data_IF_293566503721
#
_entry.id   IF_293566503721
#
_cell.length_a   1.000
_cell.length_b   1.000
_cell.length_c   1.000
_cell.angle_alpha   90.00
_cell.angle_beta   90.00
_cell.angle_gamma   90.00
#
_symmetry.space_group_name_H-M   'P 1'
#
loop_
_entity.id
_entity.type
_entity.pdbx_description
1 polymer ?
#
# COMPACT_ATOMS: atom_id res chain seq x y z
N UNK A 1 -17.71 25.71 18.27
CA UNK A 1 -18.28 25.17 17.18
C UNK A 1 -19.44 24.93 17.00
N UNK A 2 -19.69 25.12 15.59
CA UNK A 2 -20.81 24.30 15.01
C UNK A 2 -20.15 23.68 13.31
N UNK A 3 -21.28 22.85 13.16
CA UNK A 3 -20.68 22.19 12.03
C UNK A 3 -20.48 22.96 10.90
N UNK A 4 -21.25 23.87 10.47
CA UNK A 4 -20.99 24.65 9.36
C UNK A 4 -19.82 25.48 9.64
N UNK A 5 -19.43 26.15 10.82
CA UNK A 5 -18.04 26.81 10.49
C UNK A 5 -17.13 25.72 10.33
N UNK A 6 -16.95 24.59 11.18
CA UNK A 6 -16.25 23.43 10.40
C UNK A 6 -15.87 23.10 8.81
N UNK A 7 -17.25 22.78 8.44
CA UNK A 7 -17.13 22.51 6.59
C UNK A 7 -16.89 23.87 5.71
N UNK A 8 -17.28 25.08 6.43
CA UNK A 8 -16.31 26.34 5.77
C UNK A 8 -14.37 26.21 6.16
N UNK A 9 -14.41 25.85 7.67
CA UNK A 9 -12.53 25.46 7.68
C UNK A 9 -12.44 24.39 6.94
N UNK A 10 -13.23 23.46 6.29
CA UNK A 10 -12.79 22.29 5.66
C UNK A 10 -12.31 22.89 4.07
N UNK A 11 -13.61 23.53 3.96
CA UNK A 11 -13.64 24.28 1.96
C UNK A 11 -11.95 25.09 2.19
N UNK A 12 -11.94 25.80 3.33
CA UNK A 12 -11.32 26.88 3.35
C UNK A 12 -9.81 25.72 3.16
N UNK A 13 -9.35 25.24 3.80
CA UNK A 13 -8.29 24.22 3.71
C UNK A 13 -8.17 23.66 2.24
N UNK A 14 -9.02 22.81 2.10
CA UNK A 14 -8.80 22.50 0.76
C UNK A 14 -8.80 23.08 -0.67
N UNK A 15 -9.21 24.47 -0.53
CA UNK A 15 -8.79 25.54 -1.53
C UNK A 15 -7.60 26.16 -1.49
N UNK A 16 -7.29 26.78 -0.36
CA UNK A 16 -5.72 27.98 0.04
C UNK A 16 -4.94 26.91 0.71
N UNK A 17 -4.79 25.73 1.18
CA UNK A 17 -4.03 25.07 1.19
C UNK A 17 -3.30 24.04 0.74
N UNK A 18 -4.51 23.02 0.66
CA UNK A 18 -3.89 21.82 -0.25
C UNK A 18 -4.50 21.82 -2.00
N UNK A 19 -5.19 22.71 -2.17
CA UNK A 19 -5.17 23.27 -3.76
C UNK A 19 -5.78 22.18 -4.39
N UNK A 20 -6.55 21.37 -3.66
CA UNK A 20 -7.56 20.05 -3.85
C UNK A 20 -8.52 20.37 -5.58
N UNK A 21 -8.47 19.50 -6.48
CA UNK A 21 -8.95 19.10 -7.67
C UNK A 21 -10.35 18.96 -7.52
N UNK A 22 -11.74 19.53 -7.74
CA UNK A 22 -13.08 18.94 -7.44
C UNK A 22 -13.62 19.50 -6.84
N UNK A 23 -13.51 20.82 -6.32
CA UNK A 23 -13.88 21.75 -5.34
C UNK A 23 -15.55 22.22 -5.86
N UNK A 24 -15.59 21.96 -7.16
CA UNK A 24 -17.12 21.81 -7.34
C UNK A 24 -17.81 21.45 -7.28
N UNK A 25 -17.51 20.27 -6.71
CA UNK A 25 -18.39 19.06 -6.77
C UNK A 25 -18.96 19.61 -4.74
N UNK A 26 -18.11 20.38 -4.06
CA UNK A 26 -18.30 20.00 -2.45
C UNK A 26 -19.27 20.33 -2.16
N UNK A 27 -19.73 19.90 -1.02
CA UNK A 27 -20.78 19.91 -0.30
C UNK A 27 -20.99 19.04 0.68
N UNK A 28 -22.15 18.91 1.59
CA UNK A 28 -22.11 18.05 2.82
C UNK A 28 -22.28 16.40 2.77
N UNK A 29 -22.46 16.30 1.41
CA UNK A 29 -22.75 14.52 1.70
C UNK A 29 -22.00 14.46 0.54
N UNK A 30 -20.99 14.99 -0.04
CA UNK A 30 -19.43 14.89 -0.95
C UNK A 30 -18.70 13.86 -0.19
N UNK A 31 -18.48 13.31 -0.77
CA UNK A 31 -17.53 11.54 -0.16
C UNK A 31 -16.23 12.84 -0.68
N UNK A 32 -15.20 12.30 0.71
CA UNK A 32 -14.21 12.71 0.53
C UNK A 32 -13.02 12.34 -0.78
N UNK A 33 -13.25 10.88 -1.00
CA UNK A 33 -12.14 10.41 -1.78
C UNK A 33 -13.18 10.37 -3.52
N UNK A 34 -14.25 10.08 -3.44
CA UNK A 34 -14.85 9.68 -4.66
C UNK A 34 -14.62 10.92 -5.60
N UNK A 35 -15.70 12.20 -4.29
CA UNK A 35 -16.38 13.19 -5.09
C UNK A 35 -15.14 14.59 -5.03
N UNK A 36 -14.62 14.22 -3.80
CA UNK A 36 -13.18 15.39 -3.95
C UNK A 36 -12.08 15.06 -3.98
N UNK A 37 -11.39 13.61 -4.43
CA UNK A 37 -10.47 13.11 -4.70
C UNK A 37 -9.49 13.16 -3.99
N UNK A 38 -9.91 13.30 -2.46
CA UNK A 38 -9.41 13.09 -1.02
C UNK A 38 -8.54 11.68 -0.59
N UNK A 39 -7.37 11.67 -0.87
CA UNK A 39 -6.56 10.35 -0.79
C UNK A 39 -6.33 10.49 0.94
N UNK A 40 -5.90 9.27 1.30
CA UNK A 40 -5.88 8.83 3.03
C UNK A 40 -4.62 9.66 3.16
N UNK A 41 -3.42 9.81 1.75
CA UNK A 41 -2.73 11.85 2.65
C UNK A 41 -3.24 12.72 2.80
N UNK A 42 -3.93 12.96 1.84
CA UNK A 42 -4.86 14.54 1.79
C UNK A 42 -5.60 14.61 2.82
N UNK A 43 -6.53 13.55 3.45
CA UNK A 43 -7.31 13.68 4.48
C UNK A 43 -6.01 13.77 5.82
N UNK A 44 -4.76 13.07 5.68
CA UNK A 44 -4.05 13.74 7.00
C UNK A 44 -3.42 14.95 6.67
N UNK A 45 -3.08 15.27 5.85
CA UNK A 45 -2.67 16.63 5.73
C UNK A 45 -4.19 17.69 6.15
N UNK A 46 -5.14 17.18 5.72
CA UNK A 46 -6.20 18.10 5.78
C UNK A 46 -6.63 18.32 7.57
N UNK A 47 -6.76 17.50 8.27
CA UNK A 47 -6.76 17.05 9.54
C UNK A 47 -5.37 17.93 10.35
N UNK A 48 -4.70 17.62 9.87
CA UNK A 48 -3.70 18.60 10.35
C UNK A 48 -3.40 20.00 10.13
N UNK A 49 -3.68 20.66 9.38
CA UNK A 49 -4.27 21.90 8.98
C UNK A 49 -5.13 22.35 10.10
N UNK A 50 -6.39 21.62 9.86
CA UNK A 50 -7.56 21.70 10.81
C UNK A 50 -7.36 21.70 12.59
N UNK A 51 -6.60 20.94 13.16
CA UNK A 51 -6.20 21.56 14.01
C UNK A 51 -5.47 22.06 14.58
N UNK A 52 -4.58 22.79 13.29
CA UNK A 52 -3.71 24.27 13.71
C UNK A 52 -4.92 25.33 13.69
N UNK A 53 -5.63 25.57 12.75
CA UNK A 53 -6.64 26.23 12.40
C UNK A 53 -8.14 26.64 13.56
N UNK A 54 -8.52 25.00 14.14
CA UNK A 54 -9.63 25.46 15.16
C UNK A 54 -9.38 25.00 16.26
N UNK A 55 -7.86 24.71 16.73
CA UNK A 55 -7.58 24.30 18.30
C UNK A 55 -7.54 23.05 18.59
N UNK A 56 -8.14 22.19 17.57
CA UNK A 56 -8.47 20.53 17.71
C UNK A 56 -7.33 20.11 18.04
N UNK A 57 -7.53 18.95 19.03
CA UNK A 57 -6.31 17.93 19.59
C UNK A 57 -7.42 16.66 18.43
N UNK A 58 -6.75 15.96 17.72
CA UNK A 58 -7.33 14.60 16.81
C UNK A 58 -6.33 13.54 17.44
N UNK A 59 -7.46 12.39 18.12
CA UNK A 59 -6.41 11.35 18.84
C UNK A 59 -5.97 10.88 17.60
N UNK A 60 -4.98 9.94 17.72
CA UNK A 60 -4.31 8.80 16.81
C UNK A 60 -4.65 7.66 16.79
N UNK A 61 -5.72 7.05 17.49
CA UNK A 61 -6.51 6.34 17.72
C UNK A 61 -7.86 6.72 16.73
N UNK A 62 -8.70 7.34 16.76
CA UNK A 62 -9.78 8.10 16.24
C UNK A 62 -9.80 8.05 14.76
N UNK A 63 -8.67 7.05 13.87
CA UNK A 63 -9.30 7.18 12.72
C UNK A 63 -9.63 6.31 11.93
N UNK A 64 -11.20 6.11 12.17
CA UNK A 64 -11.72 4.96 11.93
C UNK A 64 -12.37 5.63 10.21
N UNK A 65 -12.30 4.50 9.68
CA UNK A 65 -12.92 4.75 8.15
C UNK A 65 -14.03 5.38 7.71
N UNK A 66 -15.09 4.89 8.61
CA UNK A 66 -15.90 5.72 8.53
C UNK A 66 -16.56 7.34 9.01
N UNK A 67 -15.69 7.90 9.92
CA UNK A 67 -15.53 9.17 10.31
C UNK A 67 -15.36 10.10 8.36
N UNK A 68 -14.38 9.26 7.84
CA UNK A 68 -13.58 10.59 6.84
C UNK A 68 -14.63 9.81 5.61
N UNK A 69 -16.05 9.42 5.30
CA UNK A 69 -16.78 8.73 4.47
C UNK A 69 -17.04 10.20 3.60
N UNK A 70 -17.16 11.28 4.18
CA UNK A 70 -18.05 12.27 3.32
C UNK A 70 -17.64 13.80 4.09
N UNK A 71 -17.83 14.72 3.99
CA UNK A 71 -17.78 16.21 4.14
C UNK A 71 -18.35 15.99 5.43
N UNK A 72 -19.72 15.57 6.03
CA UNK A 72 -20.65 15.22 6.79
C UNK A 72 -20.00 14.90 8.20
N UNK A 73 -19.58 13.81 7.93
CA UNK A 73 -18.91 13.10 8.32
C UNK A 73 -17.87 13.29 9.50
N UNK A 74 -17.13 13.95 8.68
CA UNK A 74 -15.44 14.78 8.95
C UNK A 74 -16.12 15.76 9.75
N UNK A 75 -17.34 16.62 9.78
CA UNK A 75 -17.42 17.46 10.43
C UNK A 75 -17.89 17.14 11.42
N UNK A 76 -18.68 15.95 11.96
CA UNK A 76 -19.12 15.87 12.43
C UNK A 76 -18.23 14.97 13.80
N UNK A 77 -16.91 13.85 13.33
CA UNK A 77 -16.25 13.75 13.99
C UNK A 77 -15.19 14.77 15.03
N UNK A 78 -14.87 15.96 13.74
CA UNK A 78 -14.15 17.27 14.27
C UNK A 78 -14.92 17.97 15.46
N UNK A 79 -16.48 18.15 15.14
CA UNK A 79 -16.92 18.57 16.53
C UNK A 79 -17.18 17.54 17.45
N UNK A 80 -17.38 16.11 17.64
CA UNK A 80 -16.99 15.14 18.83
C UNK A 80 -15.93 16.09 19.64
N UNK A 81 -14.65 16.28 18.88
CA UNK A 81 -13.24 16.18 19.09
C UNK A 81 -13.24 17.65 20.04
N UNK A 82 -14.09 18.28 19.59
CA UNK A 82 -14.17 20.07 20.10
C UNK A 82 -14.33 20.30 21.21
N UNK A 83 -15.34 19.04 21.29
CA UNK A 83 -16.48 19.21 23.19
C UNK A 83 -15.87 18.98 24.04
N UNK A 84 -15.71 19.99 25.42
CA UNK A 84 -14.42 19.60 26.42
C UNK A 84 -14.65 18.47 26.86
N UNK A 85 -13.60 17.24 27.53
CA UNK A 85 -14.42 16.52 28.26
C UNK A 85 -14.90 17.17 29.40
N UNK A 86 -16.92 16.53 29.21
CA UNK A 86 -17.60 16.87 29.98
C UNK A 86 -18.98 16.30 29.66
N UNK A 87 -19.13 16.41 28.37
CA UNK A 87 -20.51 16.31 27.93
C UNK A 87 -20.59 14.99 26.72
N UNK A 88 -20.19 14.18 27.11
CA UNK A 88 -20.61 12.53 26.38
C UNK A 88 -22.02 12.03 26.88
N UNK A 89 -22.83 12.52 26.11
CA UNK A 89 -24.09 12.07 25.41
C UNK A 89 -23.81 10.65 25.40
N UNK A 90 -24.22 9.71 26.41
CA UNK A 90 -24.33 7.98 26.05
C UNK A 90 -25.05 7.95 24.41
N UNK A 91 -24.42 8.04 23.58
CA UNK A 91 -25.17 7.81 21.92
C UNK A 91 -25.17 6.35 21.98
N UNK A 92 -26.19 5.28 21.55
CA UNK A 92 -26.25 4.14 21.53
C UNK A 92 -25.55 3.72 20.32
N UNK A 93 -25.09 2.63 21.14
CA UNK A 93 -23.71 1.64 19.95
C UNK A 93 -25.28 0.82 19.02
N UNK A 94 -24.54 1.41 17.64
CA UNK A 94 -25.54 0.79 16.54
C UNK A 94 -25.31 -1.04 17.08
N UNK A 95 -26.06 -2.41 16.16
CA UNK A 95 -25.42 -3.08 16.59
C UNK A 95 -24.28 -3.59 15.73
N UNK A 96 -23.03 -4.11 15.53
CA UNK A 96 -22.34 -4.59 14.46
C UNK A 96 -23.37 -5.71 13.95
N UNK A 97 -23.80 -4.80 13.08
CA UNK A 97 -24.58 -6.70 11.66
C UNK A 97 -22.72 -7.01 11.96
N UNK A 98 -22.85 -8.84 12.45
CA UNK A 98 -21.78 -9.55 11.55
C UNK A 98 -22.15 -9.69 10.56
N UNK A 99 -21.68 -9.16 9.31
CA UNK A 99 -21.23 -9.73 8.28
C UNK A 99 -19.69 -10.99 8.15
N UNK A 100 -20.06 -12.08 8.10
CA UNK A 100 -18.94 -13.11 7.71
C UNK A 100 -18.01 -12.80 6.99
N UNK A 101 -16.97 -12.53 8.08
CA UNK A 101 -15.89 -11.75 8.15
C UNK A 101 -15.24 -13.43 6.68
N UNK A 102 -15.49 -12.97 5.40
CA UNK A 102 -15.22 -13.61 4.39
C UNK A 102 -13.66 -13.02 4.33
N UNK A 103 -12.79 -14.35 4.48
CA UNK A 103 -11.31 -13.61 4.18
C UNK A 103 -11.15 -12.66 3.40
N UNK A 104 -10.77 -11.05 3.71
CA UNK A 104 -10.36 -10.24 2.51
C UNK A 104 -9.17 -10.21 2.12
N UNK A 105 -9.24 -10.73 1.07
CA UNK A 105 -8.35 -10.97 0.17
C UNK A 105 -7.30 -9.56 -0.20
N UNK A 106 -6.78 -9.15 0.61
CA UNK A 106 -5.53 -8.14 0.87
C UNK A 106 -4.75 -8.10 -0.31
N UNK A 107 -4.99 -7.10 -1.71
CA UNK A 107 -3.87 -6.98 -2.48
C UNK A 107 -3.36 -6.27 -2.59
N UNK A 108 -1.86 -6.17 -2.44
CA UNK A 108 -1.08 -5.56 -2.07
C UNK A 108 0.36 -4.47 -3.16
N UNK A 109 0.19 -5.58 -4.15
CA UNK A 109 1.31 -5.25 -5.29
C UNK A 109 0.72 -5.18 -6.39
N UNK A 110 0.24 -4.35 -7.49
CA UNK A 110 -0.51 -4.60 -8.65
C UNK A 110 0.05 -5.40 -9.41
N UNK A 111 1.11 -5.30 -9.66
CA UNK A 111 1.80 -6.56 -10.66
C UNK A 111 1.36 -7.96 -10.61
N UNK A 112 2.11 -8.33 -8.78
CA UNK A 112 1.38 -9.74 -8.58
C UNK A 112 0.11 -9.86 -8.44
N UNK A 113 -0.87 -9.35 -7.99
CA UNK A 113 -1.99 -8.81 -7.74
C UNK A 113 -2.61 -9.53 -9.38
N UNK A 114 -2.45 -8.91 -10.12
CA UNK A 114 -2.54 -9.24 -12.08
C UNK A 114 -2.33 -10.96 -11.91
N UNK A 115 -1.03 -10.83 -11.90
CA UNK A 115 -0.94 -12.52 -11.65
C UNK A 115 -1.37 -13.95 -11.06
N UNK A 116 -1.61 -13.44 -9.87
CA UNK A 116 -2.40 -14.03 -8.85
C UNK A 116 -3.82 -14.34 -9.37
N UNK A 117 -4.26 -13.04 -10.18
CA UNK A 117 -6.09 -13.65 -10.32
C UNK A 117 -6.27 -14.51 -11.59
N UNK A 118 -5.38 -15.51 -12.41
CA UNK A 118 -5.83 -16.60 -13.30
C UNK A 118 -5.58 -17.76 -12.58
N UNK A 119 -4.28 -17.64 -11.70
CA UNK A 119 -4.48 -18.81 -10.63
C UNK A 119 -5.22 -18.94 -9.62
N UNK A 120 -6.16 -17.60 -9.07
CA UNK A 120 -7.09 -18.22 -8.30
C UNK A 120 -8.47 -18.44 -8.68
N UNK A 121 -8.55 -18.61 -9.89
CA UNK A 121 -9.49 -19.04 -10.94
C UNK A 121 -8.84 -20.90 -10.94
N UNK A 122 -7.57 -21.17 -11.00
CA UNK A 122 -7.36 -22.67 -11.03
C UNK A 122 -7.25 -23.43 -9.67
N UNK A 123 -8.01 -24.47 -9.80
CA UNK A 123 -8.21 -25.24 -8.20
C UNK A 123 -6.36 -26.15 -8.18
N UNK A 124 -5.90 -25.93 -9.29
CA UNK A 124 -4.92 -26.92 -8.90
C UNK A 124 -3.78 -26.28 -8.26
N UNK A 125 -3.49 -25.14 -8.11
CA UNK A 125 -2.43 -24.23 -7.12
C UNK A 125 -3.27 -23.13 -6.08
N UNK A 126 -2.53 -22.96 -5.52
CA UNK A 126 -2.72 -21.85 -4.80
C UNK A 126 -1.77 -20.25 -4.57
N UNK A 127 -2.55 -19.45 -4.74
CA UNK A 127 -2.15 -18.20 -5.14
C UNK A 127 -1.37 -17.31 -3.80
N UNK A 128 -1.55 -17.85 -2.75
CA UNK A 128 -1.54 -16.90 -0.99
C UNK A 128 0.50 -17.27 -1.16
N UNK A 129 1.07 -18.25 -1.94
CA UNK A 129 2.45 -18.30 -2.12
C UNK A 129 3.39 -17.38 -2.71
N UNK A 130 2.51 -16.43 -3.92
CA UNK A 130 3.22 -16.25 -4.46
C UNK A 130 3.22 -14.53 -3.95
N UNK A 131 2.41 -13.78 -2.75
CA UNK A 131 2.33 -12.66 -2.17
C UNK A 131 3.63 -13.52 -1.26
N UNK A 132 4.13 -14.17 -1.04
CA UNK A 132 5.68 -14.41 -0.16
C UNK A 132 6.83 -13.07 -0.10
N UNK A 133 6.77 -12.74 -2.06
CA UNK A 133 7.36 -11.78 -2.36
C UNK A 133 7.25 -10.48 -2.45
N UNK A 134 6.33 -10.53 -1.20
CA UNK A 134 5.64 -8.74 -1.19
C UNK A 134 6.08 -8.45 -0.14
N UNK A 135 6.07 -8.41 1.27
CA UNK A 135 6.47 -8.22 2.37
C UNK A 135 7.91 -7.33 2.61
N UNK A 136 8.79 -7.90 2.30
CA UNK A 136 10.38 -7.08 2.07
C UNK A 136 10.73 -7.00 0.32
N UNK A 137 9.58 -6.72 -0.28
CA UNK A 137 9.64 -6.13 -1.77
C UNK A 137 10.34 -4.86 -1.09
N UNK A 138 11.56 -4.43 -2.92
CA UNK A 138 12.70 -3.86 -2.53
C UNK A 138 11.60 -1.97 -2.40
N UNK A 139 12.71 -0.93 -1.75
CA UNK A 139 11.79 -0.23 -1.54
C UNK A 139 12.83 1.04 -2.11
N UNK A 140 12.98 2.25 -2.52
CA UNK A 140 13.76 2.94 -3.22
C UNK A 140 13.77 4.12 -3.21
N UNK A 141 14.90 4.25 -2.04
CA UNK A 141 15.26 5.42 -1.13
C UNK A 141 16.05 6.62 -2.13
N UNK A 142 15.93 7.62 -3.02
CA UNK A 142 16.32 8.01 -3.70
C UNK A 142 17.93 9.57 -3.37
N UNK A 143 18.33 9.82 -3.93
CA UNK A 143 19.85 10.66 -3.94
C UNK A 143 19.12 11.87 -3.14
N UNK A 144 17.72 12.50 -2.50
CA UNK A 144 17.20 13.30 -1.72
C UNK A 144 16.38 12.67 -0.69
N UNK A 145 16.97 10.99 -0.51
CA UNK A 145 16.16 10.54 0.89
C UNK A 145 14.72 10.04 0.77
N UNK A 146 14.00 10.24 -0.88
CA UNK A 146 12.87 10.33 -0.68
C UNK A 146 12.65 8.83 -0.85
N UNK A 147 11.20 8.60 -0.10
CA UNK A 147 10.90 6.93 -0.14
C UNK A 147 10.01 6.90 -1.14
N UNK A 148 10.05 6.13 -2.05
CA UNK A 148 9.31 5.79 -3.63
C UNK A 148 8.94 4.45 -3.53
N UNK A 149 7.55 4.50 -3.96
CA UNK A 149 6.90 3.00 -4.18
C UNK A 149 7.47 2.66 -5.57
N UNK A 150 7.69 3.34 -6.83
CA UNK A 150 8.09 3.25 -8.00
C UNK A 150 9.33 3.71 -8.27
N UNK A 151 9.99 3.14 -9.31
CA UNK A 151 11.63 3.74 -10.16
C UNK A 151 11.35 3.29 -11.56
N UNK A 152 12.05 3.92 -11.94
CA UNK A 152 12.76 3.82 -13.22
C UNK A 152 13.37 2.14 -13.81
N UNK A 153 13.83 1.95 -12.35
CA UNK A 153 14.40 0.67 -12.39
C UNK A 153 14.00 -0.50 -11.61
N UNK A 154 12.64 -0.46 -12.15
CA UNK A 154 12.14 -1.91 -10.83
C UNK A 154 11.63 -2.80 -12.08
N UNK A 155 12.44 -4.15 -11.71
CA UNK A 155 12.87 -5.26 -12.29
C UNK A 155 11.81 -6.11 -11.66
N UNK A 156 10.92 -6.73 -12.64
CA UNK A 156 9.71 -8.07 -12.29
C UNK A 156 10.49 -9.41 -12.72
N UNK A 157 11.73 -9.13 -13.08
CA UNK A 157 12.33 -10.53 -13.41
C UNK A 157 12.18 -11.62 -12.02
N UNK A 158 12.54 -10.80 -11.13
CA UNK A 158 12.59 -11.89 -10.08
C UNK A 158 11.09 -12.88 -9.97
N UNK A 159 9.95 -11.61 -9.85
CA UNK A 159 8.26 -12.08 -9.89
C UNK A 159 7.95 -13.27 -11.14
N UNK A 160 8.61 -13.03 -12.37
CA UNK A 160 8.59 -13.67 -13.32
C UNK A 160 9.26 -15.11 -13.37
N UNK A 161 10.30 -15.22 -13.20
CA UNK A 161 11.24 -16.10 -13.01
C UNK A 161 10.16 -17.22 -11.69
N UNK A 162 9.82 -16.62 -10.55
CA UNK A 162 9.55 -17.57 -9.68
C UNK A 162 7.86 -18.04 -9.65
N UNK A 163 7.33 -17.02 -10.97
CA UNK A 163 5.74 -17.30 -11.04
C UNK A 163 5.90 -18.68 -12.29
N UNK A 164 7.01 -18.91 -13.00
CA UNK A 164 7.16 -19.82 -13.70
C UNK A 164 7.81 -20.93 -13.18
N UNK A 165 8.61 -20.88 -11.79
CA UNK A 165 8.87 -22.19 -10.86
C UNK A 165 7.56 -23.00 -10.92
N UNK A 166 6.70 -21.77 -9.54
CA UNK A 166 6.11 -22.26 -8.89
C UNK A 166 4.69 -22.68 -9.48
N UNK A 167 4.15 -21.59 -10.63
CA UNK A 167 2.95 -21.97 -11.46
C UNK A 167 3.37 -22.71 -12.79
N UNK A 168 3.92 -23.09 -13.44
CA UNK A 168 4.87 -23.01 -15.08
C UNK A 168 4.24 -22.13 -15.68
N UNK A 169 3.86 -20.87 -15.25
CA UNK A 169 3.29 -20.00 -16.17
C UNK A 169 4.52 -18.93 -16.81
N UNK A 170 4.73 -18.86 -17.76
CA UNK A 170 5.79 -17.54 -18.17
C UNK A 170 5.11 -16.04 -18.44
N UNK A 171 5.38 -15.69 -17.60
CA UNK A 171 5.51 -13.96 -17.96
C UNK A 171 6.00 -13.10 -18.94
N UNK A 172 5.80 -13.51 -19.76
CA UNK A 172 6.38 -12.38 -21.47
C UNK A 172 6.50 -10.88 -21.48
N UNK A 173 7.43 -10.31 -21.45
CA UNK A 173 6.92 -8.73 -21.58
C UNK A 173 7.05 -8.54 -23.09
N UNK A 174 6.20 -7.83 -23.33
CA UNK A 174 5.70 -7.54 -25.13
C UNK A 174 5.55 -5.79 -24.74
N UNK A 175 6.00 -5.15 -23.31
CA UNK A 175 6.70 -3.45 -24.02
C UNK A 175 8.03 -3.25 -23.94
N UNK A 176 8.30 -3.03 -25.08
CA UNK A 176 10.13 -2.26 -25.37
C UNK A 176 10.39 -1.08 -24.88
N UNK A 177 11.14 -1.08 -23.63
CA UNK A 177 11.42 0.34 -23.27
C UNK A 177 12.47 1.60 -23.96
N UNK A 178 13.03 0.92 -25.04
CA UNK A 178 13.70 1.36 -26.32
C UNK A 178 12.56 2.12 -27.36
N UNK A 179 11.48 1.76 -27.50
CA UNK A 179 10.85 1.95 -28.66
C UNK A 179 9.96 3.19 -28.32
N UNK A 180 9.27 3.99 -29.06
CA UNK A 180 8.54 4.99 -28.82
C UNK A 180 6.99 3.90 -28.60
N UNK A 181 6.26 4.98 -27.70
CA UNK A 181 5.28 4.87 -27.19
C UNK A 181 4.30 4.27 -27.97
N UNK A 182 4.33 4.89 -29.32
CA UNK A 182 2.91 4.62 -30.30
C UNK A 182 3.68 3.10 -30.83
N UNK A 183 4.99 2.78 -31.08
CA UNK A 183 4.95 1.42 -31.33
C UNK A 183 4.24 0.24 -30.12
N UNK A 184 4.69 0.79 -29.26
CA UNK A 184 4.62 -0.38 -27.74
C UNK A 184 2.54 -0.09 -27.79
N UNK A 185 2.17 0.76 -28.12
CA UNK A 185 0.48 0.90 -28.05
C UNK A 185 0.07 -0.01 -29.09
N UNK A 186 0.58 0.15 -30.44
CA UNK A 186 0.31 -0.89 -31.80
C UNK A 186 0.67 -2.21 -30.87
N UNK A 187 1.30 -2.54 -30.64
CA UNK A 187 1.79 -3.88 -30.21
C UNK A 187 0.71 -4.38 -29.34
N UNK A 188 0.10 -3.25 -27.90
CA UNK A 188 -0.79 -4.01 -27.48
C UNK A 188 -1.90 -3.94 -28.20
N UNK A 189 -2.83 -2.97 -29.14
CA UNK A 189 -3.64 -3.21 -29.84
C UNK A 189 -3.70 -4.33 -30.61
N UNK A 190 -2.27 -5.34 -31.23
CA UNK A 190 -2.48 -6.68 -32.17
C UNK A 190 -2.51 -7.53 -31.09
N UNK A 191 -2.48 -7.42 -29.81
CA UNK A 191 -2.37 -8.50 -29.06
C UNK A 191 -3.90 -8.67 -28.72
N UNK A 192 -4.64 -7.41 -28.26
CA UNK A 192 -5.67 -7.75 -27.82
C UNK A 192 -6.80 -8.03 -29.18
N UNK A 193 -6.12 -7.62 -30.35
CA UNK A 193 -7.13 -8.27 -31.35
C UNK A 193 -7.12 -9.87 -31.26
N UNK A 194 -6.22 -10.26 -31.00
CA UNK A 194 -5.54 -11.81 -31.50
C UNK A 194 -5.53 -12.50 -29.95
N UNK A 195 -6.17 -12.06 -28.75
CA UNK A 195 -5.91 -12.79 -27.11
C UNK A 195 -6.94 -13.93 -27.20
N UNK A 196 -6.12 -15.03 -26.98
CA UNK A 196 -7.35 -16.28 -26.59
C UNK A 196 -7.89 -15.43 -25.41
N UNK A 197 -9.43 -16.68 -25.20
CA UNK A 197 -9.96 -16.45 -23.85
C UNK A 197 -8.71 -16.93 -22.69
N UNK A 198 -7.77 -17.77 -22.83
CA UNK A 198 -6.85 -18.21 -21.50
C UNK A 198 -5.68 -17.12 -21.17
N UNK A 199 -5.51 -16.40 -22.20
CA UNK A 199 -4.57 -14.92 -22.22
C UNK A 199 -4.60 -14.33 -21.61
N UNK A 200 -3.82 -13.43 -21.34
CA UNK A 200 -4.03 -12.29 -20.02
C UNK A 200 -2.93 -11.41 -20.68
N UNK A 201 -3.59 -10.11 -20.87
CA UNK A 201 -2.27 -8.60 -21.14
C UNK A 201 -2.86 -7.66 -19.96
N UNK A 202 -1.26 -7.94 -19.39
CA UNK A 202 -1.44 -6.90 -18.26
C UNK A 202 -1.04 -5.79 -18.61
N UNK A 203 -0.91 -4.63 -18.95
CA UNK A 203 -0.88 -3.22 -18.89
C UNK A 203 -0.28 -2.31 -17.79
N UNK A 204 0.42 -1.75 -17.94
CA UNK A 204 0.66 -0.67 -17.23
C UNK A 204 0.32 1.08 -17.53
N UNK A 205 -0.41 1.07 -16.43
CA UNK A 205 -0.89 2.78 -16.97
C UNK A 205 -1.35 3.92 -15.94
N UNK A 206 -1.59 4.85 -16.18
CA UNK A 206 -1.17 6.00 -15.35
C UNK A 206 -2.80 5.97 -14.88
N UNK A 207 -2.91 5.58 -13.57
CA UNK A 207 -4.07 5.70 -12.81
C UNK A 207 -4.62 7.06 -12.50
N UNK A 208 -3.65 7.78 -12.48
CA UNK A 208 -4.34 9.71 -12.78
C UNK A 208 -4.80 10.16 -14.04
N UNK A 209 -4.58 9.78 -14.70
CA UNK A 209 -5.57 9.67 -15.82
C UNK A 209 -6.91 9.10 -15.95
N UNK A 210 -7.47 8.81 -14.72
CA UNK A 210 -8.89 7.85 -15.34
C UNK A 210 -9.34 8.18 -14.40
N UNK A 211 -10.14 9.69 -14.03
CA UNK A 211 -10.27 10.23 -12.86
C UNK A 211 -11.97 9.62 -12.77
N UNK A 212 -12.76 8.97 -13.39
CA UNK A 212 -13.84 8.41 -13.33
C UNK A 212 -13.38 7.24 -12.43
N UNK A 213 -12.51 6.78 -11.95
CA UNK A 213 -12.32 5.62 -11.09
C UNK A 213 -12.55 6.07 -9.58
N UNK A 214 -12.31 5.29 -8.69
CA UNK A 214 -12.10 5.37 -7.43
C UNK A 214 -10.51 5.57 -7.07
N UNK A 215 -10.32 6.43 -6.31
CA UNK A 215 -8.44 5.82 -6.35
C UNK A 215 -7.96 6.30 -5.43
N UNK A 216 -7.65 5.37 -4.27
CA UNK A 216 -7.70 5.02 -3.13
C UNK A 216 -6.14 6.24 -2.66
N UNK A 217 -5.65 6.51 -3.84
CA UNK A 217 -4.01 7.53 -3.93
C UNK A 217 -3.94 8.10 -5.13
N UNK A 218 -4.40 9.71 -5.31
CA UNK A 218 -4.73 10.40 -6.14
C UNK A 218 -3.20 10.97 -5.98
N UNK A 219 -2.27 10.11 -6.40
CA UNK A 219 -0.95 10.71 -6.71
C UNK A 219 -0.79 10.79 -8.52
N UNK A 220 0.24 11.98 -8.53
CA UNK A 220 0.20 12.07 -9.70
C UNK A 220 1.94 12.32 -10.74
N UNK A 221 1.93 11.18 -11.45
CA UNK A 221 1.54 10.18 -11.71
C UNK A 221 1.23 8.86 -10.77
N UNK A 222 0.69 8.22 -11.05
CA UNK A 222 0.17 6.61 -10.86
C UNK A 222 0.18 5.75 -11.61
N UNK A 223 1.40 5.34 -11.71
CA UNK A 223 1.67 4.06 -12.53
C UNK A 223 1.53 2.96 -12.11
N UNK A 224 0.52 1.99 -12.85
CA UNK A 224 -0.43 0.75 -12.38
C UNK A 224 -0.76 -0.07 -13.10
N UNK A 225 -0.35 -1.23 -12.76
CA UNK A 225 -0.80 -2.25 -13.73
C UNK A 225 -2.34 -2.82 -13.35
N UNK A 226 -2.72 -3.25 -14.81
CA UNK A 226 -4.08 -3.71 -15.02
C UNK A 226 -3.99 -4.95 -16.44
N UNK A 227 -5.33 -5.58 -16.23
CA UNK A 227 -5.46 -6.09 -17.26
C UNK A 227 -6.51 -5.44 -18.30
N UNK A 228 -6.45 -6.14 -19.59
CA UNK A 228 -7.37 -5.26 -20.21
C UNK A 228 -7.91 -6.78 -21.01
N UNK A 229 -9.46 -6.42 -21.29
CA UNK A 229 -9.65 -7.06 -22.44
C UNK A 229 -11.17 -6.40 -23.67
N UNK A 230 -11.04 -6.98 -24.93
CA UNK A 230 -11.99 -6.35 -25.56
C UNK A 230 -13.03 -6.57 -25.45
N UNK A 231 -14.20 -5.34 -25.36
CA UNK A 231 -15.73 -5.58 -25.46
C UNK A 231 -15.92 -6.08 -26.93
N UNK A 232 -17.74 -6.08 -26.91
CA UNK A 232 -18.22 -5.69 -28.60
C UNK A 232 -18.25 -4.51 -28.93
N UNK A 233 -18.19 -3.62 -27.88
CA UNK A 233 -17.96 -1.86 -28.50
C UNK A 233 -16.57 -1.86 -28.98
N UNK A 234 -16.10 -1.91 -30.15
CA UNK A 234 -14.58 -1.28 -30.41
C UNK A 234 -14.56 0.01 -30.03
N UNK A 235 -15.19 1.19 -29.33
CA UNK A 235 -14.91 2.21 -29.21
C UNK A 235 -14.27 2.27 -27.46
N UNK A 236 -14.75 0.93 -26.64
CA UNK A 236 -14.29 0.65 -25.09
C UNK A 236 -13.87 -0.62 -25.05
N UNK A 237 -13.29 -0.53 -23.84
CA UNK A 237 -12.66 -1.94 -23.21
C UNK A 237 -13.06 -1.62 -22.04
N UNK A 238 -12.88 -3.59 -21.66
CA UNK A 238 -13.13 -3.62 -20.37
C UNK A 238 -11.90 -3.85 -19.76
N UNK A 239 -11.22 -3.38 -18.61
CA UNK A 239 -10.52 -3.09 -17.38
C UNK A 239 -11.09 -3.78 -16.03
N UNK A 240 -9.65 -4.66 -16.05
CA UNK A 240 -9.76 -5.57 -14.72
C UNK A 240 -8.48 -4.70 -14.13
N UNK A 241 -8.58 -4.51 -12.70
CA UNK A 241 -7.64 -3.97 -11.71
C UNK A 241 -8.00 -4.71 -10.51
N UNK A 242 -7.00 -6.21 -10.61
CA UNK A 242 -7.02 -7.05 -9.02
C UNK A 242 -6.99 -6.15 -7.97
N UNK A 243 -5.69 -5.38 -7.88
CA UNK A 243 -5.34 -4.86 -6.86
C UNK A 243 -6.40 -3.40 -5.98
N UNK A 244 -7.04 -3.02 -6.70
CA UNK A 244 -8.15 -2.19 -6.73
C UNK A 244 -9.58 -2.97 -6.38
N UNK A 245 -9.79 -4.12 -6.98
CA UNK A 245 -11.19 -4.75 -6.86
C UNK A 245 -11.75 -4.54 -7.98
N UNK A 246 -11.09 -3.33 -8.88
CA UNK A 246 -12.03 -2.94 -9.57
C UNK A 246 -12.46 -3.80 -11.12
N UNK A 247 -13.70 -3.63 -11.54
CA UNK A 247 -13.39 -3.96 -12.79
C UNK A 247 -15.13 -3.58 -13.53
N UNK A 248 -14.65 -2.73 -14.63
CA UNK A 248 -15.77 -2.13 -15.39
C UNK A 248 -15.17 -1.85 -17.12
N UNK A 249 -15.79 -1.41 -17.74
CA UNK A 249 -16.09 -0.53 -19.67
C UNK A 249 -15.62 0.66 -19.01
N UNK A 250 -14.10 0.50 -19.95
CA UNK A 250 -13.33 2.15 -20.19
C UNK A 250 -13.51 2.87 -21.56
N UNK A 251 -13.55 4.01 -21.92
CA UNK A 251 -13.30 4.55 -23.18
C UNK A 251 -11.95 4.15 -23.35
N UNK A 252 -11.91 3.30 -25.15
CA UNK A 252 -10.50 3.26 -25.35
C UNK A 252 -9.39 4.31 -25.33
N UNK A 253 -10.30 5.61 -25.92
CA UNK A 253 -9.10 6.57 -25.99
C UNK A 253 -8.39 6.96 -24.85
N UNK A 254 -9.48 6.74 -23.97
CA UNK A 254 -8.92 7.31 -22.21
C UNK A 254 -7.93 6.37 -21.45
N UNK A 255 -7.87 5.22 -21.71
CA UNK A 255 -7.30 3.96 -21.68
C UNK A 255 -6.06 4.17 -22.29
N UNK A 256 -5.82 4.74 -23.53
CA UNK A 256 -4.79 4.91 -24.27
C UNK A 256 -3.55 6.42 -23.64
N UNK A 257 -4.87 6.79 -23.60
CA UNK A 257 -4.34 8.73 -22.99
C UNK A 257 -3.46 7.85 -21.66
N UNK A 258 -4.12 7.18 -20.82
CA UNK A 258 -3.00 6.79 -19.57
C UNK A 258 -2.06 6.16 -19.80
N UNK A 259 -2.18 5.57 -20.66
CA UNK A 259 -0.69 4.46 -21.17
C UNK A 259 0.06 5.50 -21.98
N UNK A 260 -0.26 6.64 -22.70
CA UNK A 260 0.95 7.61 -23.34
C UNK A 260 1.52 8.24 -22.15
N UNK A 261 1.36 8.17 -20.91
CA UNK A 261 2.20 8.97 -19.59
C UNK A 261 3.73 8.71 -20.05
N UNK A 262 4.46 9.71 -19.73
CA UNK A 262 6.15 9.31 -20.23
C UNK A 262 6.21 8.46 -18.34
N UNK A 263 5.60 8.39 -17.24
CA UNK A 263 5.42 7.62 -16.17
C UNK A 263 5.52 5.84 -16.44
N UNK A 264 4.56 5.81 -17.53
CA UNK A 264 4.60 4.57 -17.57
C UNK A 264 5.46 3.45 -18.28
N UNK A 265 5.70 2.39 -17.99
CA UNK A 265 6.61 1.58 -18.83
C UNK A 265 6.13 0.11 -18.16
N UNK A 266 6.46 -0.95 -19.14
CA UNK A 266 5.67 -2.06 -19.25
C UNK A 266 4.41 -2.50 -19.87
N UNK A 267 4.47 -3.67 -19.67
CA UNK A 267 3.56 -4.91 -20.35
C UNK A 267 3.75 -6.12 -20.54
N UNK A 268 2.80 -6.93 -19.77
CA UNK A 268 3.21 -8.51 -19.94
C UNK A 268 2.19 -9.34 -20.29
N UNK A 269 2.75 -10.55 -21.21
CA UNK A 269 1.09 -11.34 -21.75
C UNK A 269 1.84 -12.64 -20.59
N UNK A 270 0.59 -13.52 -20.32
CA UNK A 270 1.20 -14.93 -19.64
C UNK A 270 -0.34 -15.62 -19.76
N UNK A 271 -0.51 -16.84 -20.06
CA UNK A 271 -1.58 -17.98 -20.24
C UNK A 271 -1.89 -19.16 -19.34
N UNK A 272 -3.02 -19.13 -19.15
CA UNK A 272 -3.31 -20.02 -17.93
C UNK A 272 -3.82 -21.48 -18.34
N UNK A 273 -3.25 -21.75 -19.77
CA UNK A 273 -3.38 -23.21 -20.14
C UNK A 273 -2.07 -23.42 -19.80
N UNK A 274 -0.56 -22.73 -19.53
CA UNK A 274 0.40 -23.06 -18.77
C UNK A 274 0.35 -23.65 -17.00
N UNK A 275 -0.80 -23.14 -16.89
CA UNK A 275 -0.63 -23.23 -15.28
C UNK A 275 -0.30 -25.09 -14.93
N UNK A 276 0.26 -25.22 -13.73
CA UNK A 276 1.00 -26.57 -13.61
C UNK A 276 0.89 -26.53 -11.66
N UNK A 277 0.51 -27.66 -11.26
CA UNK A 277 0.34 -27.77 -9.57
C UNK A 277 1.87 -27.60 -9.22
N UNK A 278 1.84 -26.43 -8.03
CA UNK A 278 3.24 -26.19 -7.54
C UNK A 278 3.39 -27.19 -6.59
N UNK A 279 4.97 -27.58 -6.64
CA UNK A 279 5.11 -28.87 -5.86
C UNK A 279 5.78 -27.86 -4.50
N UNK A 280 5.45 -28.76 -3.48
CA UNK A 280 5.89 -28.58 -2.31
C UNK A 280 7.46 -27.77 -2.14
N UNK A 281 8.89 -28.07 -3.23
CA UNK A 281 10.35 -27.72 -2.98
C UNK A 281 10.12 -26.30 -3.90
N UNK A 282 9.38 -26.19 -4.53
CA UNK A 282 9.35 -24.53 -5.39
C UNK A 282 8.92 -23.71 -4.33
N UNK A 283 7.66 -24.04 -3.53
CA UNK A 283 7.04 -22.99 -2.45
C UNK A 283 8.27 -22.92 -1.50
N UNK A 284 8.63 -24.01 -1.06
CA UNK A 284 9.80 -24.25 -0.05
C UNK A 284 11.51 -22.99 -0.28
N UNK A 285 11.82 -23.10 -1.80
CA UNK A 285 13.14 -22.77 -1.97
C UNK A 285 12.06 -20.75 -2.83
N UNK A 286 10.99 -20.52 -2.98
CA UNK A 286 10.67 -19.32 -3.26
C UNK A 286 10.28 -18.95 -1.39
N UNK A 287 9.81 -19.34 -0.43
CA UNK A 287 9.48 -18.77 0.95
C UNK A 287 10.79 -18.31 1.28
N UNK A 288 12.13 -19.01 1.04
CA UNK A 288 13.64 -19.12 1.25
C UNK A 288 13.98 -17.80 0.83
N UNK A 289 13.81 -17.58 -0.40
CA UNK A 289 14.24 -16.69 -1.48
C UNK A 289 13.49 -15.30 -1.26
N UNK A 290 12.30 -15.14 -0.18
CA UNK A 290 11.86 -13.79 -0.04
C UNK A 290 12.13 -13.62 1.95
N UNK A 291 11.79 -14.55 2.53
CA UNK A 291 12.16 -14.23 3.76
C UNK A 291 13.33 -13.49 4.57
N UNK A 292 13.24 -12.29 4.76
CA UNK A 292 14.58 -11.96 5.38
C UNK A 292 14.51 -11.98 6.80
N UNK A 293 15.39 -12.98 7.24
CA UNK A 293 15.37 -13.28 9.10
C UNK A 293 16.13 -12.03 9.71
N UNK A 294 16.95 -11.44 8.89
CA UNK A 294 17.94 -10.50 9.77
C UNK A 294 17.74 -8.79 9.61
N UNK A 295 16.90 -8.45 9.04
CA UNK A 295 16.82 -7.18 8.66
C UNK A 295 14.65 -7.14 8.27
N UNK A 296 14.98 -5.58 8.85
CA UNK A 296 13.35 -5.32 7.93
C UNK A 296 13.28 -4.04 7.33
N UNK A 297 13.83 -4.42 5.92
CA UNK A 297 14.17 -3.27 5.07
C UNK A 297 13.36 -2.03 4.75
N UNK A 298 11.78 -2.08 5.08
CA UNK A 298 10.97 -0.83 4.82
C UNK A 298 11.17 0.15 6.35
N UNK A 299 11.18 -0.71 7.92
CA UNK A 299 11.57 -0.10 8.47
C UNK A 299 13.07 0.63 8.47
N UNK A 300 14.05 -0.32 8.51
CA UNK A 300 15.15 0.40 8.30
C UNK A 300 15.79 1.86 7.56
N UNK A 301 14.72 1.82 6.00
CA UNK A 301 14.93 2.35 5.28
C UNK A 301 14.71 3.55 5.54
N UNK A 302 13.19 3.73 5.98
CA UNK A 302 12.03 4.90 7.16
C UNK A 302 13.13 5.13 8.28
N UNK A 303 13.70 4.53 8.85
CA UNK A 303 14.56 4.93 9.94
C UNK A 303 16.04 5.94 9.37
N UNK A 304 16.64 5.27 8.33
CA UNK A 304 17.20 5.79 7.83
C UNK A 304 16.96 7.36 7.07
N UNK A 305 15.97 7.60 7.16
CA UNK A 305 15.35 9.10 6.28
C UNK A 305 14.74 9.86 7.52
N UNK A 306 14.73 9.13 8.34
CA UNK A 306 14.12 10.06 9.57
C UNK A 306 15.33 10.54 10.40
N UNK A 307 16.51 9.88 10.51
CA UNK A 307 17.79 9.93 11.12
C UNK A 307 18.24 10.91 10.09
N UNK A 308 18.35 11.30 9.04
CA UNK A 308 18.82 12.30 7.77
C UNK A 308 18.23 13.56 8.31
N UNK A 309 16.60 13.58 8.09
CA UNK A 309 15.57 15.28 8.46
C UNK A 309 16.14 15.49 10.15
N UNK A 310 16.54 14.25 10.54
CA UNK A 310 16.31 15.09 12.00
C UNK A 310 17.85 15.08 13.08
N UNK A 311 18.60 14.87 11.92
CA UNK A 311 20.31 15.00 12.45
C UNK A 311 20.93 16.68 13.01
N UNK A 312 21.46 17.33 13.79
CA UNK A 312 21.81 18.41 13.82
C UNK A 312 22.74 18.89 12.89
N UNK A 313 22.36 19.29 11.71
CA UNK A 313 23.46 20.03 10.53
C UNK A 313 23.32 21.43 10.49
N UNK A 314 24.72 21.77 9.80
CA UNK A 314 24.39 23.12 9.59
C UNK A 314 23.48 24.20 8.58
N UNK A 315 22.30 22.84 7.99
CA UNK A 315 21.34 23.61 7.52
C UNK A 315 20.30 24.50 8.26
N UNK A 316 19.70 25.54 7.90
CA UNK A 316 18.43 26.04 8.20
C UNK A 316 17.38 24.90 8.64
N UNK A 317 17.20 24.75 10.04
CA UNK A 317 16.19 23.27 10.59
C UNK A 317 15.20 23.35 10.19
N UNK A 318 14.11 24.56 10.09
CA UNK A 318 12.49 24.66 9.87
C UNK A 318 12.44 23.70 8.50
N UNK A 319 13.37 24.04 7.37
CA UNK A 319 13.25 23.16 6.01
C UNK A 319 12.99 22.22 6.18
N UNK A 320 13.91 21.08 6.88
CA UNK A 320 14.21 19.80 7.36
C UNK A 320 13.02 18.86 7.84
N UNK A 321 12.09 19.62 8.92
CA UNK A 321 11.16 19.25 9.39
C UNK A 321 10.00 18.79 8.25
N UNK A 322 9.41 20.22 7.34
CA UNK A 322 8.92 19.94 6.04
C UNK A 322 9.07 19.01 4.64
N UNK A 323 11.02 18.70 5.13
CA UNK A 323 11.47 17.56 4.23
C UNK A 323 11.01 16.41 4.92
N UNK A 324 10.89 15.91 6.10
CA UNK A 324 10.68 14.86 6.29
C UNK A 324 8.81 14.32 5.86
N UNK A 325 8.19 14.66 6.14
CA UNK A 325 6.52 14.83 6.03
C UNK A 325 6.93 14.18 4.42
N UNK A 326 7.28 15.13 3.17
CA UNK A 326 7.41 14.57 1.72
C UNK A 326 8.36 13.38 1.69
N UNK A 327 9.35 13.28 2.50
CA UNK A 327 10.31 12.32 1.76
C UNK A 327 9.72 10.85 2.21
N UNK A 328 8.47 10.68 3.17
CA UNK A 328 7.94 9.66 3.69
C UNK A 328 6.66 9.88 3.35
N UNK A 329 6.06 10.78 2.46
CA UNK A 329 4.84 10.60 1.90
C UNK A 329 4.02 9.16 1.39
N UNK A 330 5.28 8.37 0.57
CA UNK A 330 4.30 7.49 0.53
C UNK A 330 4.32 6.01 1.22
N UNK A 331 5.47 6.33 2.58
CA UNK A 331 5.06 4.87 3.61
C UNK A 331 3.72 4.70 3.50
N UNK A 332 2.09 4.97 3.63
CA UNK A 332 1.15 4.56 4.13
C UNK A 332 0.93 3.78 2.80
N UNK A 333 1.43 3.77 1.38
CA UNK A 333 1.20 3.20 0.34
C UNK A 333 1.61 1.87 0.13
N UNK A 334 2.98 2.05 0.79
CA UNK A 334 4.08 0.80 0.68
C UNK A 334 3.79 -0.09 1.83
N UNK A 335 3.07 0.46 2.99
CA UNK A 335 2.85 -0.23 4.18
C UNK A 335 1.83 -1.34 4.11
N UNK A 336 0.86 -1.19 3.02
CA UNK A 336 0.24 -1.90 2.73
C UNK A 336 0.47 -3.24 2.35
N UNK A 337 1.81 -3.25 1.29
CA UNK A 337 2.83 -4.34 1.52
C UNK A 337 2.73 -5.58 2.63
N UNK A 338 2.78 -5.04 3.94
CA UNK A 338 3.24 -5.85 4.75
C UNK A 338 1.45 -6.86 5.14
N UNK A 339 0.49 -6.65 4.80
CA UNK A 339 -0.60 -7.73 4.56
C UNK A 339 -0.47 -8.96 3.73
N UNK A 340 0.75 -8.90 3.02
CA UNK A 340 1.71 -9.96 2.45
C UNK A 340 1.35 -11.07 3.27
N UNK A 341 1.81 -10.62 4.83
CA UNK A 341 2.64 -12.20 5.81
C UNK A 341 1.02 -13.02 6.23
N UNK A 342 -0.33 -12.18 6.37
CA UNK A 342 -1.72 -12.91 6.10
C UNK A 342 -1.39 -13.86 5.02
N UNK A 343 -1.64 -13.79 4.07
CA UNK A 343 -1.59 -14.58 2.47
C UNK A 343 -0.28 -15.92 3.48
N UNK A 344 1.16 -15.46 3.67
CA UNK A 344 2.14 -16.17 4.60
C UNK A 344 0.98 -16.99 5.62
N UNK A 345 0.82 -16.30 6.38
CA UNK A 345 0.06 -17.14 7.35
C UNK A 345 -1.14 -18.13 7.54
N UNK A 346 -1.98 -17.77 6.11
CA UNK A 346 -3.22 -18.62 5.62
C UNK A 346 -2.92 -19.57 5.44
N UNK A 347 -1.97 -19.56 4.14
CA UNK A 347 -1.20 -20.95 3.03
C UNK A 347 -0.85 -21.93 4.34
N UNK A 348 -0.25 -21.52 5.03
CA UNK A 348 0.63 -22.36 6.12
C UNK A 348 -0.66 -22.83 7.16
N UNK A 349 -1.56 -22.02 7.60
CA UNK A 349 -3.11 -22.50 8.35
C UNK A 349 -3.72 -23.46 7.47
N UNK A 350 -3.82 -22.71 6.99
CA UNK A 350 -4.90 -24.21 5.62
C UNK A 350 -3.91 -25.62 5.36
N UNK A 351 -2.52 -25.26 5.08
CA UNK A 351 -1.77 -26.31 4.94
C UNK A 351 -1.48 -27.36 6.26
N UNK A 352 -1.99 -26.98 7.46
CA UNK A 352 -1.34 -27.65 8.99
C UNK A 352 -2.91 -27.83 9.48
N UNK A 353 -3.96 -27.17 8.95
CA UNK A 353 -5.09 -27.68 9.35
C UNK A 353 -5.63 -26.94 10.90
N UNK A 354 -4.81 -25.30 11.11
CA UNK A 354 -4.94 -25.08 12.39
C UNK A 354 -6.21 -24.58 12.68
N UNK A 355 -7.26 -23.75 13.78
CA UNK A 355 -7.72 -22.87 14.01
C UNK A 355 -7.59 -21.77 13.81
N UNK A 356 -8.98 -20.97 13.13
CA UNK A 356 -9.06 -19.50 13.01
C UNK A 356 -8.23 -18.39 14.22
N UNK A 357 -8.76 -19.09 15.44
CA UNK A 357 -8.49 -18.26 16.46
C UNK A 357 -7.11 -17.55 16.68
N UNK A 358 -5.71 -18.47 16.33
CA UNK A 358 -4.84 -18.29 16.30
C UNK A 358 -4.34 -17.18 15.10
N UNK A 359 -5.29 -17.39 13.85
CA UNK A 359 -4.66 -16.69 12.98
C UNK A 359 -5.46 -15.59 12.79
N UNK A 360 -6.62 -14.86 13.77
CA UNK A 360 -7.29 -13.46 13.63
C UNK A 360 -6.19 -12.76 14.47
N UNK A 361 -5.70 -13.63 15.62
CA UNK A 361 -4.47 -12.72 16.43
C UNK A 361 -3.26 -12.42 15.45
N UNK A 362 -2.84 -13.01 14.86
CA UNK A 362 -1.90 -12.42 13.79
C UNK A 362 -2.20 -11.56 12.43
N UNK A 363 -3.31 -11.74 12.25
CA UNK A 363 -3.88 -10.21 11.24
C UNK A 363 -4.54 -9.21 12.47
N UNK A 364 -4.59 -9.45 13.65
CA UNK A 364 -4.48 -8.11 14.07
C UNK A 364 -3.56 -7.64 14.59
N UNK A 365 -2.27 -8.06 14.62
CA UNK A 365 -0.66 -7.81 14.83
C UNK A 365 -0.05 -7.38 13.41
N UNK A 366 -0.43 -7.76 12.33
CA UNK A 366 -0.25 -7.13 10.90
C UNK A 366 -0.70 -5.80 10.89
N UNK A 367 -2.41 -5.52 11.06
CA UNK A 367 -3.26 -4.55 11.11
C UNK A 367 -2.34 -3.66 11.98
N UNK A 368 -2.15 -3.69 12.88
CA UNK A 368 -1.01 -3.09 13.61
C UNK A 368 0.17 -2.79 13.27
N UNK A 369 0.57 -3.40 12.95
CA UNK A 369 1.85 -2.86 11.84
C UNK A 369 1.57 -2.05 10.66
N UNK A 370 0.52 -2.18 9.68
CA UNK A 370 0.29 -1.29 8.84
C UNK A 370 -0.44 0.02 9.06
N UNK A 371 -1.34 0.28 10.14
CA UNK A 371 -1.54 1.27 10.45
C UNK A 371 -0.62 1.87 11.30
N UNK A 372 0.39 1.70 11.76
CA UNK A 372 1.73 2.14 12.79
C UNK A 372 2.14 3.02 12.02
N UNK A 373 2.75 2.75 10.71
CA UNK A 373 3.17 3.73 9.40
C UNK A 373 2.50 4.43 8.98
N UNK A 374 1.11 4.36 9.17
CA UNK A 374 0.46 6.03 8.83
C UNK A 374 0.84 6.75 10.30
N UNK A 375 0.49 6.35 11.12
CA UNK A 375 0.63 7.12 12.67
C UNK A 375 2.27 7.55 12.78
N UNK A 376 3.48 7.40 11.72
CA UNK A 376 4.49 7.59 11.62
C UNK A 376 4.59 8.61 10.29
N UNK A 377 3.61 8.64 9.61
CA UNK A 377 3.65 9.56 8.75
C UNK A 377 3.36 10.78 9.11
N UNK A 378 1.96 10.39 10.03
CA UNK A 378 1.03 11.83 10.44
C UNK A 378 1.49 12.42 11.63
N UNK A 379 2.64 11.70 12.24
CA UNK A 379 3.51 12.24 12.86
C UNK A 379 4.96 13.83 12.45
N UNK A 380 5.62 13.06 10.94
CA UNK A 380 6.08 13.45 10.24
C UNK A 380 5.19 14.68 9.53
N UNK A 381 4.30 15.05 9.71
CA UNK A 381 3.36 15.77 8.86
C UNK A 381 2.84 17.30 10.06
N UNK A 382 2.81 16.52 11.08
CA UNK A 382 2.62 17.37 12.24
C UNK A 382 4.00 18.18 12.17
N UNK A 383 5.30 17.42 12.29
CA UNK A 383 6.43 18.15 12.74
C UNK A 383 6.97 19.40 11.84
N UNK A 384 6.17 19.25 10.91
CA UNK A 384 6.74 20.06 9.89
C UNK A 384 5.82 21.40 9.94
N UNK A 385 4.86 21.53 10.84
CA UNK A 385 4.27 22.59 11.73
C UNK A 385 4.87 23.54 12.89
N UNK A 386 5.79 22.55 13.25
CA UNK A 386 6.43 23.51 14.40
C UNK A 386 7.84 24.28 13.97
N UNK A 387 8.01 25.66 14.66
CA UNK A 387 9.16 25.59 14.62
C UNK A 387 10.56 24.28 14.85
N UNK A 388 11.51 25.23 14.26
CA UNK A 388 12.95 23.77 14.32
C UNK A 388 13.40 24.16 15.89
N UNK A 389 13.45 23.19 16.57
CA UNK A 389 13.99 22.92 18.25
C UNK A 389 13.21 23.69 18.82
N UNK A 390 11.78 23.60 18.72
CA UNK A 390 10.57 23.72 19.97
C UNK A 390 10.68 22.48 20.71
N UNK A 391 10.17 22.54 21.89
CA UNK A 391 9.62 21.16 23.02
C UNK A 391 8.98 20.57 22.06
N UNK A 392 7.58 20.87 21.26
CA UNK A 392 6.74 19.70 20.86
C UNK A 392 7.36 19.27 19.68
N UNK A 393 8.51 20.06 18.77
CA UNK A 393 9.30 19.45 17.70
C UNK A 393 9.91 18.57 18.02
N UNK A 394 10.58 18.44 19.25
CA UNK A 394 12.09 17.30 20.27
C UNK A 394 10.77 15.68 20.47
N UNK A 395 9.43 16.26 20.98
CA UNK A 395 8.87 15.52 21.36
C UNK A 395 8.29 14.06 20.14
N UNK A 396 7.87 15.49 18.95
CA UNK A 396 7.39 14.11 18.29
C UNK A 396 8.37 13.51 17.04
N UNK A 397 9.88 13.92 17.33
CA UNK A 397 10.82 13.14 16.87
C UNK A 397 11.19 12.11 17.86
N UNK A 398 10.85 12.32 18.87
CA UNK A 398 11.00 11.14 19.63
C UNK A 398 9.61 10.08 19.70
N UNK A 399 8.87 10.67 19.93
CA UNK A 399 7.53 9.78 19.06
C UNK A 399 8.12 8.84 17.84
N UNK A 400 8.20 9.33 17.21
CA UNK A 400 8.63 9.26 15.79
C UNK A 400 9.39 7.83 15.43
N UNK A 401 10.83 7.95 16.32
CA UNK A 401 12.38 7.30 16.69
C UNK A 401 11.26 6.15 17.71
N UNK A 402 10.30 5.91 18.81
CA UNK A 402 9.94 5.16 19.39
C UNK A 402 8.55 4.28 18.56
N UNK A 403 7.99 4.50 17.97
CA UNK A 403 7.19 4.00 16.85
C UNK A 403 8.00 3.34 16.04
N UNK A 404 8.93 3.82 15.33
CA UNK A 404 9.84 3.15 14.78
C UNK A 404 10.80 1.63 15.31
N UNK A 405 10.53 1.99 16.79
CA UNK A 405 11.62 0.72 17.43
C UNK A 405 10.54 -0.19 17.41
N UNK A 406 8.86 -0.06 17.81
CA UNK A 406 8.14 -1.14 17.98
C UNK A 406 7.35 -1.23 16.62
N UNK A 407 7.56 -0.69 15.53
CA UNK A 407 7.38 -1.68 13.91
C UNK A 407 8.59 -2.25 13.68
N UNK A 408 9.73 -2.04 14.51
CA UNK A 408 10.58 -2.84 14.20
C UNK A 408 10.59 -4.71 15.14
N UNK A 409 10.37 -4.10 16.32
CA UNK A 409 9.98 -5.18 16.81
C UNK A 409 8.97 -6.55 16.61
N UNK A 410 8.18 -5.41 16.57
CA UNK A 410 6.25 -6.14 15.97
C UNK A 410 6.33 -6.67 14.53
N UNK A 411 7.45 -6.49 13.43
CA UNK A 411 7.66 -6.72 12.21
C UNK A 411 8.75 -8.35 12.49
N UNK A 412 9.83 -8.04 13.54
CA UNK A 412 10.60 -9.35 13.98
C UNK A 412 9.64 -10.24 14.50
N UNK A 413 8.93 -10.15 15.50
CA UNK A 413 7.68 -10.93 15.85
C UNK A 413 6.32 -11.66 14.73
N UNK A 414 6.10 -11.35 14.14
CA UNK A 414 5.53 -11.36 12.71
C UNK A 414 6.38 -12.08 11.77
N UNK A 415 7.90 -12.16 12.17
CA UNK A 415 8.82 -13.36 11.32
C UNK A 415 8.86 -14.50 11.80
N UNK A 416 8.97 -14.08 12.97
CA UNK A 416 9.54 -15.40 13.86
C UNK A 416 8.08 -16.18 13.80
N UNK A 417 7.08 -15.65 14.11
CA UNK A 417 5.83 -16.50 14.15
C UNK A 417 5.58 -17.59 12.84
N UNK A 418 5.46 -16.63 11.73
CA UNK A 418 5.46 -17.13 10.44
C UNK A 418 6.68 -18.21 10.20
N UNK A 419 8.34 -17.98 10.52
CA UNK A 419 8.96 -18.63 10.09
C UNK A 419 8.58 -20.32 11.07
N UNK A 420 8.24 -19.91 12.45
CA UNK A 420 7.89 -21.18 13.12
C UNK A 420 6.98 -22.58 12.26
N UNK A 421 6.08 -21.62 11.68
CA UNK A 421 4.37 -22.15 11.15
C UNK A 421 5.31 -22.90 9.40
N UNK A 422 6.47 -21.91 9.00
CA UNK A 422 6.63 -22.33 7.91
C UNK A 422 7.45 -23.80 8.08
N UNK A 423 8.62 -23.77 9.97
CA UNK A 423 9.35 -24.59 9.81
C UNK A 423 8.42 -25.89 10.19
N UNK A 424 7.29 -25.79 11.01
CA UNK A 424 6.05 -26.99 10.99
C UNK A 424 5.67 -27.35 9.51
N UNK A 425 5.25 -27.00 8.63
CA UNK A 425 4.89 -27.37 7.19
C UNK A 425 6.48 -27.99 6.09
N UNK A 426 7.60 -27.38 6.61
CA UNK A 426 8.41 -28.76 6.21
C UNK A 426 8.69 -29.62 7.00
N UNK A 427 8.21 -29.93 8.36
CA UNK A 427 8.59 -31.17 8.86
C UNK A 427 7.60 -32.09 8.42
N UNK A 428 6.28 -31.59 8.50
CA UNK A 428 5.29 -32.39 7.73
C UNK A 428 5.42 -32.82 5.98
N UNK A 429 6.40 -32.12 5.42
CA UNK A 429 6.18 -32.42 3.96
C UNK A 429 7.59 -32.79 4.04
N UNK A 430 8.60 -33.50 5.23
CA UNK A 430 9.99 -33.89 4.89
C UNK A 430 10.90 -33.17 3.98
N UNK A 431 10.55 -31.92 4.04
CA UNK A 431 11.97 -30.91 3.66
C UNK A 431 12.49 -30.11 4.80
N UNK A 432 13.96 -29.68 4.24
CA UNK A 432 15.17 -29.38 5.48
C UNK A 432 13.83 -28.16 6.50
N UNK A 433 14.57 -28.01 7.60
CA UNK A 433 14.02 -27.47 8.33
C UNK A 433 14.99 -26.28 8.31
N UNK A 434 14.63 -24.43 8.23
CA UNK A 434 15.32 -23.56 8.46
C UNK A 434 15.84 -23.20 9.93
N UNK A 435 17.12 -22.95 10.11
CA UNK A 435 17.77 -22.73 11.48
C UNK A 435 18.53 -21.49 11.24
N UNK A 436 17.93 -20.20 11.36
CA UNK A 436 18.96 -19.16 10.93
C UNK A 436 20.11 -19.10 11.88
N UNK A 437 21.15 -19.02 11.18
CA UNK A 437 22.68 -19.12 11.64
C UNK A 437 22.61 -18.15 12.94
N UNK A 438 22.51 -18.54 14.68
CA UNK A 438 22.80 -17.00 15.32
C UNK A 438 24.06 -16.46 15.79
N UNK A 439 24.92 -16.38 14.24
CA UNK A 439 26.03 -15.33 14.05
C UNK A 439 25.69 -14.43 13.11
N UNK A 440 25.30 -13.43 14.06
CA UNK A 440 25.45 -11.82 13.16
C UNK A 440 24.93 -10.93 13.96
N UNK A 441 25.48 -10.43 15.23
CA UNK A 441 25.00 -9.32 16.42
C UNK A 441 24.84 -8.16 14.97
N UNK A 442 23.76 -7.30 15.46
CA UNK A 442 23.98 -6.05 14.65
C UNK A 442 24.80 -5.48 14.60
N UNK A 443 25.77 -4.82 13.83
CA UNK A 443 27.02 -3.30 13.63
C UNK A 443 26.59 -2.45 14.00
N UNK A 444 24.66 -2.14 14.50
CA UNK A 444 24.55 -0.67 14.40
C UNK A 444 25.16 -0.24 16.20
N UNK A 445 26.07 -0.44 17.04
CA UNK A 445 25.86 -0.27 18.51
C UNK A 445 27.61 0.45 18.18
N UNK A 446 28.22 -0.08 17.45
CA UNK A 446 29.29 0.95 17.56
C UNK A 446 29.96 2.03 16.29
N UNK A 447 29.46 3.13 16.52
CA UNK A 447 29.59 4.62 16.16
C UNK A 447 29.15 5.55 17.03
N UNK A 448 29.67 5.97 17.91
CA UNK A 448 29.78 7.28 18.63
C UNK A 448 30.31 8.22 17.34
N UNK A 449 29.60 8.70 16.58
CA UNK A 449 29.75 10.46 16.39
C UNK A 449 28.23 10.84 15.47
#
# INVERSE_FOLDING_TARGET
MNRSSIISAIHHVLENELHTPGLENFGEHSRLNEDLYLDSILILQLLVSLESKLGIEIPDDALSADDFKTVFSLADFLLAHSAKPGEAALGEQSPQTQEAEEFLDIKVHCFVSCLCEIIKADARVDHRPFYFGVWDAEVVVDENFHLNYHSATINHDFFRKWYRSLYGVAVKPWYEDKADKSKNIDTLLRLLDKKPPTQQIMVMLDMFRLPERENKFNQNPFPHYVLLEKTQDPDTWFMYDPDFRWEGTQQKSQVIYAIESDAVGGGYVFDSREIQASSKRDIYDYFLACFNVHSNPMTDSVSTIVNYFTRKQDTKPDDRHKGLAEAIKQLPVLAIRKYAYEHGFAYFWRELGHDDEAFEAWCEVIEELVSSYKKIHYRAIKLGQFAAHSASSHQLITEIVELLAQQNHREFTIKQGLLKEFNRWCAVNHLPLFAPSSSLQSPLLEAGI
#
